data_IF_203604291821
#
_entry.id   IF_203604291821
#
_cell.length_a   1.000
_cell.length_b   1.000
_cell.length_c   1.000
_cell.angle_alpha   90.00
_cell.angle_beta   90.00
_cell.angle_gamma   90.00
#
_symmetry.space_group_name_H-M   'P 1'
#
loop_
_entity.id
_entity.type
_entity.pdbx_description
1 polymer ?
#
# COMPACT_ATOMS: atom_id res chain seq x y z
N UNK A 1 -7.84 17.30 18.83
CA UNK A 1 -7.40 17.01 17.53
C UNK A 1 -6.39 15.69 17.73
N UNK A 2 -5.90 14.80 16.84
CA UNK A 2 -5.13 13.72 16.83
C UNK A 2 -3.87 13.93 17.24
N UNK A 3 -3.35 13.22 18.59
CA UNK A 3 -1.72 13.18 18.61
C UNK A 3 -1.27 12.09 17.93
N UNK A 4 0.10 12.92 17.04
CA UNK A 4 1.09 12.88 16.42
C UNK A 4 2.42 12.81 17.11
N UNK A 5 3.22 11.44 17.44
CA UNK A 5 4.75 11.80 17.50
C UNK A 5 5.26 11.51 16.19
N UNK A 6 6.19 12.65 15.77
CA UNK A 6 6.81 12.31 15.15
C UNK A 6 8.54 12.19 15.34
N UNK A 7 9.17 11.12 15.17
CA UNK A 7 10.85 10.59 15.82
C UNK A 7 11.72 10.67 14.58
N UNK A 8 11.88 11.55 14.51
CA UNK A 8 13.30 12.20 12.78
C UNK A 8 14.25 12.83 13.53
N UNK A 9 15.65 12.56 13.52
CA UNK A 9 16.89 13.28 13.92
C UNK A 9 17.13 14.20 12.61
N UNK A 10 16.96 14.35 11.49
CA UNK A 10 16.69 15.72 10.68
C UNK A 10 15.73 16.93 11.12
N UNK A 11 16.15 17.47 11.69
CA UNK A 11 15.38 18.73 12.33
C UNK A 11 14.56 19.42 11.15
N UNK A 12 15.09 19.45 10.18
CA UNK A 12 14.75 20.45 8.41
C UNK A 12 13.10 19.04 8.11
N UNK A 13 13.62 18.17 8.39
CA UNK A 13 12.85 17.18 7.48
C UNK A 13 11.66 16.71 8.74
N UNK A 14 11.70 17.11 9.88
CA UNK A 14 10.87 17.15 11.04
C UNK A 14 9.70 18.44 10.83
N UNK A 15 10.83 19.28 10.68
CA UNK A 15 9.92 20.57 11.03
C UNK A 15 8.97 20.53 9.31
N UNK A 16 9.09 19.84 8.33
CA UNK A 16 8.29 20.23 7.07
C UNK A 16 7.42 19.42 7.51
N UNK A 17 7.50 18.19 7.80
CA UNK A 17 6.46 16.88 8.16
C UNK A 17 5.44 17.67 9.46
N UNK A 18 6.06 18.25 10.28
CA UNK A 18 5.24 18.85 11.66
C UNK A 18 4.39 19.78 11.18
N UNK A 19 4.98 20.73 10.11
CA UNK A 19 4.38 22.11 10.01
C UNK A 19 2.85 21.51 9.08
N UNK A 20 3.63 20.51 8.13
CA UNK A 20 2.52 20.01 7.32
C UNK A 20 1.61 19.35 7.77
N UNK A 21 1.51 18.44 8.97
CA UNK A 21 0.41 17.32 9.77
C UNK A 21 -0.45 18.99 10.87
N UNK A 22 0.86 19.82 11.48
CA UNK A 22 -0.26 20.44 11.80
C UNK A 22 -1.71 21.16 11.12
N UNK A 23 -0.98 21.87 10.20
CA UNK A 23 -2.07 22.50 9.37
C UNK A 23 -3.44 21.47 8.63
N UNK A 24 -2.97 20.33 8.60
CA UNK A 24 -4.36 19.13 8.38
C UNK A 24 -4.93 18.58 9.42
N UNK A 25 -4.51 19.34 11.02
CA UNK A 25 -5.47 19.18 12.26
C UNK A 25 -5.07 18.02 13.01
N UNK A 26 -3.36 17.75 13.43
CA UNK A 26 -3.17 17.00 14.11
C UNK A 26 -2.34 18.02 15.11
N UNK A 27 -2.47 17.55 16.01
CA UNK A 27 -0.88 18.13 17.29
C UNK A 27 -0.37 17.06 17.12
N UNK A 28 1.25 17.71 16.79
CA UNK A 28 2.38 16.87 16.29
C UNK A 28 3.64 17.55 17.60
N UNK A 29 4.02 15.91 17.99
CA UNK A 29 5.39 16.56 19.12
C UNK A 29 6.71 15.88 18.01
N UNK A 30 7.58 16.23 18.33
CA UNK A 30 9.11 15.99 17.65
C UNK A 30 9.75 15.43 18.56
N UNK A 31 10.56 14.64 18.17
CA UNK A 31 11.73 13.82 18.91
C UNK A 31 12.72 13.51 18.05
N UNK A 32 14.38 13.64 18.69
CA UNK A 32 15.07 13.01 17.52
C UNK A 32 16.06 11.71 17.88
N UNK A 33 15.18 11.13 18.95
CA UNK A 33 15.69 9.74 19.65
C UNK A 33 15.19 8.50 19.93
N UNK A 34 15.99 7.82 20.06
CA UNK A 34 14.94 6.83 20.63
C UNK A 34 14.36 6.92 22.19
N UNK A 35 15.39 7.30 22.93
CA UNK A 35 15.46 7.48 24.21
C UNK A 35 14.15 8.60 24.97
N UNK A 36 14.33 9.73 23.56
CA UNK A 36 13.37 10.82 23.86
C UNK A 36 12.34 10.43 23.64
N UNK A 37 11.83 9.80 22.81
CA UNK A 37 10.31 9.18 22.11
C UNK A 37 9.87 8.10 23.11
N UNK A 38 10.47 7.56 23.46
CA UNK A 38 10.01 6.51 24.64
C UNK A 38 9.01 6.94 26.32
N UNK A 39 9.64 7.89 26.80
CA UNK A 39 8.97 8.61 27.61
C UNK A 39 7.61 9.26 27.02
N UNK A 40 7.39 9.98 25.92
CA UNK A 40 6.34 10.10 25.49
C UNK A 40 5.08 9.48 25.33
N UNK A 41 5.37 8.13 24.51
CA UNK A 41 5.02 6.55 24.48
C UNK A 41 4.02 6.48 25.77
N UNK A 42 4.71 6.01 26.56
CA UNK A 42 5.02 5.36 28.07
C UNK A 42 3.88 6.53 29.01
N UNK A 43 3.73 7.59 28.35
CA UNK A 43 2.52 8.76 29.01
C UNK A 43 1.18 8.33 28.10
N UNK A 44 1.46 7.45 27.74
CA UNK A 44 -0.03 7.44 26.77
C UNK A 44 -0.60 8.93 25.33
N UNK A 45 0.53 9.77 25.27
CA UNK A 45 0.51 10.95 24.54
C UNK A 45 -0.27 10.53 23.49
N UNK A 46 0.65 10.07 22.60
CA UNK A 46 0.38 9.57 21.23
C UNK A 46 -0.51 8.75 20.62
N UNK A 47 -1.75 8.52 19.78
CA UNK A 47 -2.49 7.90 19.21
C UNK A 47 -1.59 7.17 17.94
N UNK A 48 -0.74 7.72 17.32
CA UNK A 48 -0.05 7.74 16.12
C UNK A 48 1.40 7.85 16.45
N UNK A 49 2.52 7.31 15.88
CA UNK A 49 3.73 7.13 16.07
C UNK A 49 4.50 7.39 14.39
N UNK A 50 4.87 8.39 13.83
CA UNK A 50 5.51 8.25 12.71
C UNK A 50 7.44 8.34 13.04
N UNK A 51 8.55 7.08 12.62
CA UNK A 51 9.61 7.31 13.16
C UNK A 51 10.45 6.67 11.88
N UNK A 52 11.48 7.66 11.87
CA UNK A 52 12.31 7.36 11.14
C UNK A 52 13.38 5.76 11.46
N UNK A 53 13.50 4.98 10.62
CA UNK A 53 14.15 3.77 10.82
C UNK A 53 15.41 4.11 11.52
N UNK A 54 16.57 4.88 10.87
CA UNK A 54 17.81 5.39 11.27
C UNK A 54 18.10 6.51 12.57
N UNK A 55 18.33 6.30 13.73
CA UNK A 55 18.41 7.09 14.97
C UNK A 55 19.65 7.32 14.85
N UNK A 56 19.81 8.33 16.08
CA UNK A 56 21.53 8.43 16.41
C UNK A 56 21.78 7.48 17.62
N UNK A 57 20.99 7.36 18.08
CA UNK A 57 20.58 6.15 19.35
C UNK A 57 20.34 4.72 19.27
N UNK A 58 19.86 4.31 17.80
CA UNK A 58 18.98 2.94 17.73
C UNK A 58 18.08 2.99 16.84
N UNK A 59 16.82 2.23 16.47
CA UNK A 59 16.05 2.43 15.06
C UNK A 59 15.15 2.19 15.27
N UNK A 60 14.22 2.66 14.41
CA UNK A 60 12.76 2.95 14.42
C UNK A 60 12.12 1.51 14.92
N UNK A 61 12.90 0.38 14.62
CA UNK A 61 11.98 -0.81 14.59
C UNK A 61 12.41 -1.42 15.97
N UNK A 62 13.14 -0.09 17.38
CA UNK A 62 13.13 -0.26 18.25
C UNK A 62 11.66 -0.15 19.38
N UNK A 63 11.54 1.27 18.38
CA UNK A 63 10.81 2.08 18.93
C UNK A 63 8.77 1.31 18.48
N UNK A 64 8.86 0.42 17.48
CA UNK A 64 7.88 -0.65 16.55
C UNK A 64 7.66 -1.70 17.69
N UNK A 65 8.56 -2.16 18.09
CA UNK A 65 8.43 -3.33 18.97
C UNK A 65 8.05 -3.14 19.83
N UNK A 66 8.93 -2.18 20.99
CA UNK A 66 8.46 -1.49 22.24
C UNK A 66 7.07 -1.42 22.32
N UNK A 67 6.47 -0.60 21.18
CA UNK A 67 4.99 0.31 21.10
C UNK A 67 3.89 -1.02 20.76
N UNK A 68 4.28 -2.04 20.16
CA UNK A 68 3.70 -3.17 19.60
C UNK A 68 2.99 -3.89 21.07
N UNK A 69 4.43 -4.42 21.83
CA UNK A 69 4.36 -4.90 23.06
C UNK A 69 3.20 -4.22 23.88
N UNK A 70 3.32 -3.08 24.29
CA UNK A 70 3.17 -2.44 25.53
C UNK A 70 1.83 -1.45 25.19
N UNK A 71 1.33 -0.92 24.11
CA UNK A 71 0.64 -0.13 23.29
C UNK A 71 0.09 -1.00 22.22
N UNK A 72 -0.37 -1.57 21.74
CA UNK A 72 -0.50 -2.20 20.59
C UNK A 72 -1.68 -1.58 19.84
N UNK A 73 -3.21 -0.67 20.56
CA UNK A 73 -3.81 0.20 20.12
C UNK A 73 -3.18 1.60 18.93
N UNK A 74 -2.23 1.91 19.71
CA UNK A 74 -0.98 2.96 18.96
C UNK A 74 -0.34 2.73 17.52
N UNK A 75 -1.23 3.14 16.33
CA UNK A 75 -0.65 3.12 15.07
C UNK A 75 0.81 3.37 15.07
N UNK A 76 1.84 2.65 13.98
CA UNK A 76 2.85 2.94 13.73
C UNK A 76 3.38 2.81 12.47
N UNK A 77 3.79 3.94 11.84
CA UNK A 77 4.68 4.00 10.40
C UNK A 77 5.95 4.65 10.73
N UNK A 78 6.64 3.58 10.15
CA UNK A 78 8.30 3.57 9.82
C UNK A 78 8.80 4.55 8.78
N UNK A 79 9.55 4.97 8.33
CA UNK A 79 9.68 6.20 7.53
C UNK A 79 11.31 5.46 7.51
N UNK A 80 11.99 5.39 6.04
CA UNK A 80 13.51 5.50 6.00
C UNK A 80 14.24 5.68 4.66
N UNK A 81 15.17 6.19 4.63
CA UNK A 81 15.81 6.72 3.33
C UNK A 81 16.50 5.07 2.74
N UNK A 82 15.79 4.42 3.16
CA UNK A 82 16.31 2.83 2.84
C UNK A 82 15.55 2.03 2.23
N UNK A 83 15.48 0.98 1.22
CA UNK A 83 14.67 0.14 0.21
C UNK A 83 14.99 -0.70 0.45
N UNK A 84 15.08 -1.46 1.95
CA UNK A 84 15.66 -2.82 2.25
C UNK A 84 14.47 -3.61 2.65
N UNK A 85 14.01 -4.80 1.90
CA UNK A 85 12.76 -5.30 1.49
C UNK A 85 12.28 -6.23 2.26
N UNK A 86 13.08 -6.72 3.40
CA UNK A 86 13.33 -7.38 4.73
C UNK A 86 13.48 -6.62 5.26
N UNK A 87 13.55 -5.06 5.94
CA UNK A 87 13.14 -4.34 6.93
C UNK A 87 11.33 -3.86 6.85
N UNK A 88 11.39 -3.74 5.64
CA UNK A 88 9.65 -2.95 5.17
C UNK A 88 8.92 -4.47 5.68
N UNK A 89 9.20 -5.52 5.39
CA UNK A 89 8.23 -7.12 5.77
C UNK A 89 8.47 -7.10 6.91
N UNK A 90 9.50 -7.04 7.81
CA UNK A 90 9.58 -7.48 9.20
C UNK A 90 8.83 -6.09 9.94
N UNK A 91 8.97 -5.04 9.58
CA UNK A 91 8.08 -3.97 10.30
C UNK A 91 6.80 -4.29 10.08
N UNK A 92 6.15 -4.75 8.95
CA UNK A 92 4.56 -4.96 8.94
C UNK A 92 4.10 -6.11 9.15
N UNK A 93 5.12 -7.23 9.76
CA UNK A 93 5.25 -8.51 10.51
C UNK A 93 4.68 -8.15 11.61
N UNK A 94 5.57 -7.25 12.51
CA UNK A 94 5.55 -6.85 13.42
C UNK A 94 3.97 -5.93 14.41
N UNK A 95 3.30 -5.83 13.34
CA UNK A 95 2.25 -4.43 13.56
C UNK A 95 2.56 -3.25 12.78
N UNK A 96 3.31 -2.53 12.12
CA UNK A 96 3.63 -1.67 11.24
C UNK A 96 2.46 -1.19 10.90
N UNK A 97 1.79 0.11 10.44
CA UNK A 97 0.47 0.34 9.79
C UNK A 97 0.96 0.59 8.27
N UNK A 98 2.37 1.21 8.33
CA UNK A 98 2.81 1.15 6.95
C UNK A 98 4.70 1.40 6.95
N UNK A 99 5.09 1.54 5.86
CA UNK A 99 6.81 1.54 5.17
C UNK A 99 6.75 2.32 4.63
N UNK A 100 7.59 3.92 4.82
CA UNK A 100 7.35 4.58 3.68
C UNK A 100 8.96 5.03 3.25
N UNK A 101 9.43 4.94 1.93
CA UNK A 101 10.64 5.27 1.75
C UNK A 101 10.14 6.82 1.53
N UNK A 102 11.75 7.13 2.16
CA UNK A 102 11.78 8.80 1.51
C UNK A 102 12.54 8.96 0.04
N UNK A 103 12.22 9.94 -0.42
CA UNK A 103 11.30 11.79 0.03
C UNK A 103 10.26 11.01 0.09
N UNK A 104 9.07 11.21 1.10
CA UNK A 104 7.78 11.43 1.45
C UNK A 104 6.81 11.98 0.23
N UNK A 105 6.26 11.73 -0.01
CA UNK A 105 4.48 12.75 -0.40
C UNK A 105 4.06 13.18 0.53
N UNK A 106 3.58 14.34 0.60
CA UNK A 106 2.80 15.01 1.97
C UNK A 106 1.56 14.01 1.52
N UNK A 107 1.36 14.12 0.30
CA UNK A 107 -0.31 13.91 0.48
C UNK A 107 -0.47 12.32 0.61
N UNK A 108 0.52 11.54 0.14
CA UNK A 108 0.17 9.92 0.41
C UNK A 108 0.47 10.09 2.12
N UNK A 109 1.62 10.77 3.03
CA UNK A 109 1.34 10.70 4.17
C UNK A 109 0.41 10.93 4.53
N UNK A 110 -0.75 11.72 4.40
CA UNK A 110 -1.86 12.62 4.70
C UNK A 110 -2.74 11.47 4.93
N UNK A 111 -2.85 10.90 3.84
CA UNK A 111 -3.87 9.69 3.49
C UNK A 111 -3.49 8.43 4.21
N UNK A 112 -2.31 8.06 4.61
CA UNK A 112 -1.64 7.50 5.26
C UNK A 112 -2.58 7.76 6.51
N UNK A 113 -1.77 8.42 7.17
CA UNK A 113 -2.24 9.34 8.90
C UNK A 113 -3.72 8.93 8.80
N UNK A 114 -4.48 9.72 7.77
CA UNK A 114 -5.83 9.85 8.33
C UNK A 114 -6.43 8.10 8.29
N UNK A 115 -5.80 7.07 7.36
CA UNK A 115 -6.52 5.53 7.48
C UNK A 115 -6.47 5.27 9.00
N UNK A 116 -5.17 5.40 9.51
CA UNK A 116 -4.53 4.78 10.61
C UNK A 116 -6.24 5.38 11.59
N UNK A 117 -6.51 6.63 11.68
CA UNK A 117 -6.96 6.89 12.40
C UNK A 117 -8.91 6.48 12.12
N UNK A 118 -8.93 6.17 11.15
CA UNK A 118 -9.96 5.67 10.38
C UNK A 118 -10.24 3.92 10.90
N UNK A 119 -9.68 3.64 10.84
CA UNK A 119 -9.02 2.03 11.56
C UNK A 119 -9.49 2.06 12.72
N UNK A 120 -9.02 2.64 13.47
CA UNK A 120 -9.08 2.54 15.10
C UNK A 120 -10.75 2.53 15.28
N UNK A 121 -11.57 2.41 14.58
CA UNK A 121 -13.52 2.70 15.19
C UNK A 121 -13.83 1.19 14.46
N UNK A 122 -13.03 0.53 13.59
CA UNK A 122 -13.75 -1.00 13.12
C UNK A 122 -12.94 -2.23 12.51
N UNK A 123 -13.13 -3.32 13.50
CA UNK A 123 -12.25 -4.35 12.86
C UNK A 123 -13.45 -5.50 12.04
N UNK A 124 -13.40 -5.70 10.69
CA UNK A 124 -13.81 -6.97 9.90
C UNK A 124 -12.71 -7.78 9.30
N UNK A 125 -12.48 -9.09 10.00
CA UNK A 125 -12.87 -10.12 9.49
C UNK A 125 -13.15 -10.71 7.84
N UNK A 126 -11.60 -12.14 8.00
CA UNK A 126 -11.54 -12.31 6.55
C UNK A 126 -12.08 -13.46 6.46
N UNK A 127 -12.77 -13.45 4.96
CA UNK A 127 -13.79 -15.04 4.76
C UNK A 127 -12.95 -15.54 3.48
N UNK A 128 -12.70 -17.14 3.60
CA UNK A 128 -12.00 -17.71 2.73
C UNK A 128 -13.02 -18.19 1.95
N UNK A 129 -12.26 -18.66 0.72
CA UNK A 129 -12.94 -19.84 -0.23
C UNK A 129 -12.29 -19.78 -1.54
N UNK A 130 -12.45 -21.36 -1.84
CA UNK A 130 -11.53 -22.07 -2.45
C UNK A 130 -10.80 -21.74 -3.80
N UNK A 131 -9.15 -22.26 -4.54
CA UNK A 131 -9.14 -22.09 -5.29
C UNK A 131 -8.93 -23.32 -6.65
N UNK A 132 -9.08 -23.11 -8.17
CA UNK A 132 -8.83 -23.87 -8.64
C UNK A 132 -7.26 -23.53 -8.76
N UNK A 133 -6.19 -25.23 -10.28
CA UNK A 133 -5.19 -24.69 -10.39
C UNK A 133 -5.06 -23.92 -11.39
N UNK A 134 -3.68 -23.26 -11.63
CA UNK A 134 -2.99 -22.84 -12.47
C UNK A 134 -1.67 -23.10 -12.38
N UNK A 135 -1.34 -22.98 -14.19
CA UNK A 135 -0.03 -23.64 -14.78
C UNK A 135 1.22 -23.20 -13.83
N UNK A 136 2.23 -23.98 -13.80
CA UNK A 136 3.46 -24.04 -13.16
C UNK A 136 4.56 -22.76 -13.31
N UNK A 137 4.83 -22.14 -12.63
CA UNK A 137 5.91 -21.26 -12.56
C UNK A 137 6.79 -21.95 -12.66
N UNK A 138 8.06 -21.37 -13.50
CA UNK A 138 9.08 -21.88 -13.98
C UNK A 138 10.34 -20.92 -13.07
N UNK A 139 10.59 -21.79 -12.18
CA UNK A 139 12.10 -21.64 -11.18
C UNK A 139 13.01 -20.88 -12.08
N UNK A 140 13.97 -19.93 -11.51
CA UNK A 140 15.42 -19.98 -11.93
C UNK A 140 16.12 -20.38 -11.31
N UNK A 141 17.13 -20.53 -12.44
CA UNK A 141 18.41 -21.18 -11.41
C UNK A 141 19.18 -20.27 -10.86
N UNK A 142 19.53 -19.22 -11.34
CA UNK A 142 20.75 -18.25 -11.92
C UNK A 142 20.70 -17.84 -9.64
N UNK A 143 21.89 -16.98 -9.61
CA UNK A 143 21.77 -16.36 -8.48
C UNK A 143 20.71 -15.23 -8.46
N UNK A 144 20.44 -14.71 -9.80
CA UNK A 144 19.25 -13.69 -9.37
C UNK A 144 18.22 -13.78 -9.09
N UNK A 145 17.58 -15.23 -10.05
CA UNK A 145 16.54 -15.45 -9.92
C UNK A 145 16.53 -16.22 -8.34
N UNK A 146 17.02 -16.88 -7.46
CA UNK A 146 16.94 -16.98 -6.49
C UNK A 146 16.81 -16.32 -5.26
N UNK A 147 17.86 -14.63 -5.39
CA UNK A 147 17.18 -13.72 -4.89
C UNK A 147 16.05 -13.00 -4.71
N UNK A 148 15.56 -13.11 -6.20
CA UNK A 148 13.44 -12.79 -6.57
C UNK A 148 12.94 -13.54 -5.61
N UNK A 149 13.34 -15.12 -5.66
CA UNK A 149 12.31 -15.86 -5.25
C UNK A 149 12.41 -15.62 -3.93
N UNK A 150 13.90 -15.33 -3.10
CA UNK A 150 13.45 -14.77 -1.64
C UNK A 150 12.34 -13.52 -1.39
N UNK A 151 12.96 -12.46 -1.96
CA UNK A 151 12.12 -11.34 -1.96
C UNK A 151 10.65 -11.49 -2.42
N UNK A 152 10.60 -12.65 -3.13
CA UNK A 152 8.59 -13.02 -3.11
C UNK A 152 8.29 -13.81 -1.85
N UNK A 153 9.16 -14.44 -1.28
CA UNK A 153 8.71 -15.05 -0.40
C UNK A 153 8.35 -14.29 1.07
N UNK A 154 9.18 -13.08 1.10
CA UNK A 154 9.42 -11.98 1.72
C UNK A 154 7.93 -11.08 2.04
N UNK A 155 7.42 -10.85 0.68
CA UNK A 155 6.45 -9.83 0.24
C UNK A 155 5.19 -10.30 0.02
N UNK A 156 5.51 -11.58 -0.40
CA UNK A 156 3.75 -12.52 -0.51
C UNK A 156 3.12 -12.74 0.27
N UNK A 157 3.52 -12.78 2.04
CA UNK A 157 2.50 -13.12 3.03
C UNK A 157 2.01 -11.62 3.36
N UNK A 158 2.31 -10.35 2.90
CA UNK A 158 1.86 -8.97 3.27
C UNK A 158 0.64 -8.25 2.41
N UNK A 159 0.48 -7.17 2.88
CA UNK A 159 -0.84 -6.83 1.60
C UNK A 159 -0.19 -5.17 1.12
N UNK A 160 1.24 -5.17 1.09
CA UNK A 160 1.76 -4.23 0.49
C UNK A 160 1.51 -4.43 -1.00
N UNK A 161 1.64 -3.03 -1.57
CA UNK A 161 1.73 -2.98 -2.81
C UNK A 161 3.30 -3.34 -4.06
N UNK A 162 3.18 -3.94 -4.50
CA UNK A 162 4.12 -4.27 -5.04
C UNK A 162 4.44 -3.67 -6.76
N UNK A 163 5.70 -3.09 -6.94
CA UNK A 163 5.76 -2.67 -7.97
C UNK A 163 6.79 -3.53 -8.85
N UNK A 164 6.70 -3.99 -10.03
CA UNK A 164 7.61 -5.02 -10.66
C UNK A 164 8.38 -4.25 -11.98
N UNK A 165 9.48 -4.42 -12.02
CA UNK A 165 10.45 -3.69 -13.05
C UNK A 165 10.93 -4.59 -13.44
N UNK A 166 11.53 -4.90 -15.14
CA UNK A 166 12.03 -5.45 -16.01
C UNK A 166 11.39 -5.36 -17.63
N UNK A 167 11.90 -5.47 -18.38
CA UNK A 167 12.29 -5.72 -19.89
C UNK A 167 10.89 -6.33 -20.40
N UNK A 168 10.44 -5.59 -21.22
CA UNK A 168 9.25 -6.61 -21.79
C UNK A 168 9.71 -8.23 -22.14
N UNK A 169 8.58 -9.33 -21.81
CA UNK A 169 8.85 -10.27 -22.03
C UNK A 169 9.89 -11.42 -20.81
N UNK A 170 10.66 -10.72 -20.00
CA UNK A 170 10.77 -11.10 -18.84
C UNK A 170 10.13 -11.90 -17.73
N UNK A 171 8.80 -12.04 -17.93
CA UNK A 171 7.92 -12.94 -17.38
C UNK A 171 7.28 -11.81 -16.23
N UNK A 172 6.82 -10.88 -16.04
CA UNK A 172 6.15 -9.82 -14.53
C UNK A 172 4.92 -10.45 -14.41
N UNK A 173 4.30 -11.03 -15.35
CA UNK A 173 2.56 -11.73 -14.91
C UNK A 173 3.18 -13.06 -14.43
N UNK A 174 3.86 -13.73 -14.73
CA UNK A 174 4.21 -15.12 -14.15
C UNK A 174 5.00 -14.58 -12.50
N UNK A 175 5.69 -13.34 -12.73
CA UNK A 175 5.99 -13.04 -11.24
C UNK A 175 4.81 -12.27 -10.29
N UNK A 176 3.70 -11.87 -10.51
CA UNK A 176 2.87 -10.75 -9.92
C UNK A 176 2.09 -12.51 -9.68
N UNK A 177 1.50 -13.55 -10.70
CA UNK A 177 1.00 -14.63 -9.89
C UNK A 177 1.79 -15.29 -9.10
N UNK A 178 2.93 -15.40 -9.23
CA UNK A 178 3.19 -16.11 -8.32
C UNK A 178 3.46 -15.32 -6.68
N UNK A 179 3.63 -14.47 -6.40
CA UNK A 179 3.05 -13.33 -5.74
C UNK A 179 1.91 -13.58 -4.88
N UNK A 180 0.85 -13.57 -5.91
CA UNK A 180 -0.63 -13.77 -5.60
C UNK A 180 -0.61 -15.84 -4.84
N UNK A 181 0.32 -16.60 -5.30
CA UNK A 181 -0.09 -17.45 -5.37
C UNK A 181 0.53 -17.92 -3.71
N UNK A 182 1.78 -16.88 -3.15
CA UNK A 182 2.68 -17.14 -2.06
C UNK A 182 2.03 -16.75 -0.81
N UNK A 183 0.77 -15.24 -1.35
CA UNK A 183 0.13 -14.36 -0.26
C UNK A 183 -1.01 -15.31 0.28
N UNK A 184 -1.69 -13.91 1.62
CA UNK A 184 -2.61 -15.07 2.25
C UNK A 184 -4.38 -14.68 0.99
N UNK A 185 -4.11 -14.32 -0.18
CA UNK A 185 -5.06 -13.99 -0.83
C UNK A 185 -5.20 -14.56 -2.01
N UNK A 186 -4.27 -15.76 -1.77
CA UNK A 186 -4.13 -17.11 -2.45
C UNK A 186 -5.39 -17.51 -3.14
N UNK A 187 -6.34 -17.66 -2.21
CA UNK A 187 -8.13 -18.47 -2.92
C UNK A 187 -8.46 -17.62 -3.50
N UNK A 188 -8.20 -15.89 -3.23
CA UNK A 188 -9.14 -14.94 -3.74
C UNK A 188 -8.61 -14.03 -5.31
N UNK A 189 -9.38 -13.89 -5.99
CA UNK A 189 -9.43 -13.33 -7.73
C UNK A 189 -7.99 -12.97 -7.74
N UNK A 190 -7.27 -13.58 -8.99
CA UNK A 190 -6.16 -12.62 -9.52
C UNK A 190 -6.60 -11.95 -10.90
N UNK A 191 -7.03 -10.52 -10.84
CA UNK A 191 -7.35 -10.12 -12.05
C UNK A 191 -6.09 -9.14 -12.57
N UNK A 192 -5.64 -9.83 -13.95
CA UNK A 192 -4.70 -9.52 -14.55
C UNK A 192 -5.15 -8.33 -15.46
N UNK A 193 -4.45 -6.93 -15.90
CA UNK A 193 -5.08 -5.82 -16.76
C UNK A 193 -3.82 -5.65 -17.36
N UNK A 194 -3.94 -5.73 -19.19
CA UNK A 194 -2.41 -5.10 -19.86
C UNK A 194 -3.52 -3.72 -19.77
N UNK A 195 -2.35 -3.01 -19.19
CA UNK A 195 -2.94 -1.39 -19.24
C UNK A 195 -2.41 -0.61 -20.57
N UNK A 196 -1.28 -1.69 -21.60
CA UNK A 196 -1.08 -0.75 -23.11
C UNK A 196 -2.06 -1.41 -23.86
N UNK A 197 -2.89 -2.23 -23.51
CA UNK A 197 -3.99 -2.76 -24.61
C UNK A 197 -5.07 -2.22 -24.37
N UNK A 198 -5.40 -1.23 -23.90
CA UNK A 198 -6.57 -0.64 -23.17
C UNK A 198 -6.66 0.74 -23.90
N UNK A 199 -7.39 0.90 -24.90
CA UNK A 199 -7.95 2.60 -25.24
C UNK A 199 -8.18 3.33 -24.08
N UNK A 200 -8.06 4.70 -24.02
CA UNK A 200 -7.99 5.22 -22.98
C UNK A 200 -9.67 5.67 -22.39
N UNK A 201 -10.07 5.70 -23.34
CA UNK A 201 -12.20 5.59 -23.32
C UNK A 201 -12.24 4.19 -22.63
N UNK A 202 -12.13 3.32 -23.18
CA UNK A 202 -12.34 2.12 -22.76
C UNK A 202 -11.57 1.73 -21.18
N UNK A 203 -10.31 2.17 -21.23
CA UNK A 203 -9.87 2.28 -19.44
C UNK A 203 -10.43 2.93 -18.30
N UNK A 204 -10.99 3.39 -18.36
CA UNK A 204 -11.98 4.02 -17.49
C UNK A 204 -13.33 3.27 -17.24
N UNK A 205 -13.32 2.73 -18.01
CA UNK A 205 -15.03 1.82 -17.48
C UNK A 205 -14.35 -0.05 -17.42
N UNK A 206 -13.55 -0.17 -18.19
CA UNK A 206 -12.48 -1.64 -17.77
C UNK A 206 -12.47 -1.43 -16.55
N UNK A 207 -11.84 -0.70 -16.04
CA UNK A 207 -10.43 -0.29 -14.36
C UNK A 207 -12.32 -0.05 -13.48
N UNK A 208 -13.16 1.25 -13.75
CA UNK A 208 -13.78 1.24 -11.99
C UNK A 208 -15.33 0.91 -12.73
N UNK A 209 -15.44 0.76 -13.89
CA UNK A 209 -17.17 -0.19 -14.25
C UNK A 209 -17.88 1.83 -14.38
N UNK A 210 -19.23 1.59 -15.20
CA UNK A 210 -20.26 2.11 -15.03
C UNK A 210 -21.45 1.55 -14.89
N UNK A 211 -22.49 2.64 -14.82
CA UNK A 211 -23.87 2.23 -15.14
C UNK A 211 -24.31 2.81 -16.46
N UNK A 212 -25.75 1.81 -16.26
CA UNK A 212 -26.27 1.94 -17.65
C UNK A 212 -26.54 3.65 -18.20
N UNK A 213 -26.24 4.47 -19.39
CA UNK A 213 -26.89 5.56 -19.77
C UNK A 213 -25.46 7.20 -19.42
N UNK A 214 -24.61 6.20 -18.52
CA UNK A 214 -23.42 7.11 -18.51
C UNK A 214 -22.25 7.71 -19.67
N UNK A 215 -22.24 7.19 -20.45
CA UNK A 215 -21.79 7.24 -22.08
C UNK A 215 -22.89 6.73 -22.93
N UNK A 216 -21.99 7.68 -24.25
CA UNK A 216 -22.81 6.68 -25.66
C UNK A 216 -22.44 5.68 -25.87
N UNK A 217 -22.93 4.46 -25.74
CA UNK A 217 -22.70 2.68 -25.97
C UNK A 217 -22.89 2.66 -24.01
N UNK A 218 -22.77 3.20 -23.06
CA UNK A 218 -23.30 2.22 -22.17
C UNK A 218 -24.58 1.47 -21.81
N UNK A 219 -24.93 0.57 -22.88
CA UNK A 219 -26.03 -0.37 -22.84
C UNK A 219 -26.47 -0.87 -21.55
N UNK A 220 -25.81 -1.23 -20.55
CA UNK A 220 -25.83 -2.13 -19.56
C UNK A 220 -25.27 -1.48 -18.51
N UNK A 221 -25.46 -1.91 -17.12
CA UNK A 221 -24.39 -1.60 -16.25
C UNK A 221 -22.86 -2.59 -16.23
N UNK A 222 -21.66 -1.78 -15.91
CA UNK A 222 -20.69 -2.92 -15.76
C UNK A 222 -20.22 -2.79 -14.71
N UNK A 223 -19.28 -4.01 -14.15
CA UNK A 223 -18.70 -4.04 -13.39
C UNK A 223 -17.21 -3.81 -13.39
N UNK A 224 -16.33 -3.17 -13.10
CA UNK A 224 -15.02 -3.08 -13.40
C UNK A 224 -14.01 -3.41 -12.61
N UNK A 225 -12.82 -3.73 -13.03
CA UNK A 225 -11.83 -4.96 -12.46
C UNK A 225 -11.50 -4.66 -10.74
N UNK A 226 -11.38 -3.28 -10.26
CA UNK A 226 -11.54 -2.94 -9.53
C UNK A 226 -12.44 -3.90 -8.12
N UNK A 227 -13.88 -3.20 -8.80
CA UNK A 227 -14.62 -4.42 -7.95
C UNK A 227 -14.29 -5.67 -7.86
N UNK A 228 -14.34 -6.24 -9.57
CA UNK A 228 -14.60 -7.52 -9.47
C UNK A 228 -12.63 -8.55 -9.06
N UNK A 229 -11.91 -7.63 -9.03
CA UNK A 229 -10.21 -7.90 -8.01
C UNK A 229 -11.31 -7.77 -6.21
N UNK A 230 -12.03 -6.80 -5.69
CA UNK A 230 -12.10 -6.59 -4.73
C UNK A 230 -12.42 -7.86 -3.69
N UNK A 231 -11.28 -7.84 -2.61
CA UNK A 231 -10.88 -9.16 -1.55
C UNK A 231 -9.63 -10.07 -1.88
N UNK A 232 -9.23 -9.94 -3.11
CA UNK A 232 -8.07 -10.36 -4.01
C UNK A 232 -6.83 -9.90 -4.25
N UNK A 233 -6.33 -9.67 -5.65
CA UNK A 233 -5.29 -8.99 -5.92
C UNK A 233 -5.42 -8.73 -7.38
N UNK A 234 -5.34 -7.43 -8.23
CA UNK A 234 -5.18 -6.49 -9.21
C UNK A 234 -3.79 -6.42 -9.55
N UNK A 235 -3.74 -7.40 -10.85
CA UNK A 235 -2.18 -6.84 -11.29
C UNK A 235 -2.30 -5.77 -12.30
N UNK A 236 -2.09 -4.93 -12.60
CA UNK A 236 -1.86 -4.17 -13.70
C UNK A 236 -0.44 -4.12 -14.33
N UNK A 237 -0.53 -4.76 -15.49
CA UNK A 237 0.84 -4.50 -16.32
C UNK A 237 0.90 -3.42 -17.54
N UNK A 238 1.94 -2.61 -17.61
CA UNK A 238 2.50 -1.78 -18.24
C UNK A 238 1.30 -0.54 -17.75
N UNK A 239 1.55 -0.39 -17.18
CA UNK A 239 0.81 0.85 -15.67
C UNK A 239 1.58 2.45 -16.13
N UNK A 240 2.14 2.28 -16.75
CA UNK A 240 3.26 3.38 -17.25
C UNK A 240 2.46 4.00 -18.32
N UNK A 241 1.98 3.52 -19.15
CA UNK A 241 1.32 3.15 -20.90
C UNK A 241 -0.49 3.99 -20.26
N UNK A 242 -0.58 4.03 -18.95
CA UNK A 242 -2.35 4.36 -18.70
C UNK A 242 -2.36 6.66 -19.19
N UNK A 243 -3.01 6.63 -19.67
CA UNK A 243 -3.36 8.47 -19.79
C UNK A 243 -3.44 8.62 -18.06
N UNK A 244 -2.67 10.27 -18.68
CA UNK A 244 -2.09 10.53 -17.00
C UNK A 244 -3.89 10.59 -16.25
N UNK A 245 -4.88 11.33 -17.00
CA UNK A 245 -6.29 11.40 -16.13
C UNK A 245 -6.52 9.97 -15.62
N UNK A 246 -6.27 8.91 -16.09
CA UNK A 246 -6.48 7.54 -15.55
C UNK A 246 -5.75 7.30 -14.53
N UNK A 247 -4.41 7.41 -14.79
CA UNK A 247 -3.46 7.77 -13.22
C UNK A 247 -3.94 7.90 -12.23
N UNK A 248 -4.72 9.55 -12.02
CA UNK A 248 -5.08 10.35 -11.00
C UNK A 248 -6.06 9.45 -10.35
N UNK A 249 -7.20 8.91 -11.33
CA UNK A 249 -8.38 7.85 -10.74
C UNK A 249 -7.41 7.19 -10.03
N UNK A 250 -6.58 6.13 -10.42
CA UNK A 250 -5.73 5.01 -9.80
C UNK A 250 -5.54 5.41 -8.58
N UNK A 251 -4.80 6.75 -8.54
CA UNK A 251 -3.99 7.13 -7.50
C UNK A 251 -5.24 7.33 -5.89
N UNK A 252 -6.37 7.76 -6.72
CA UNK A 252 -6.98 8.15 -5.50
C UNK A 252 -8.20 7.24 -5.21
N UNK A 253 -7.89 5.63 -6.10
CA UNK A 253 -8.63 4.88 -5.36
C UNK A 253 -7.71 4.17 -4.49
N UNK A 254 -6.45 4.20 -4.58
CA UNK A 254 -5.35 3.60 -4.17
C UNK A 254 -5.37 3.96 -2.61
N UNK A 255 -5.56 5.58 -2.29
CA UNK A 255 -5.81 6.57 -1.34
C UNK A 255 -6.65 6.32 -0.70
N UNK A 256 -7.70 6.66 -1.24
CA UNK A 256 -9.17 6.32 -0.64
C UNK A 256 -9.40 5.11 -0.22
N UNK A 257 -8.86 4.07 -0.92
CA UNK A 257 -9.74 2.93 -0.98
C UNK A 257 -10.88 2.53 -1.23
N UNK A 258 -11.38 3.19 -2.13
CA UNK A 258 -12.96 3.16 -2.46
C UNK A 258 -12.50 3.90 -4.31
N UNK A 259 -13.72 3.05 -4.77
CA UNK A 259 -14.06 3.44 -6.16
C UNK A 259 -15.45 4.16 -6.48
N UNK A 260 -15.81 4.80 -7.47
CA UNK A 260 -16.51 5.37 -7.95
C UNK A 260 -17.02 4.44 -9.19
N UNK A 261 -18.32 4.16 -9.91
CA UNK A 261 -18.74 3.63 -11.25
C UNK A 261 -18.71 4.91 -11.94
N UNK A 262 -18.35 4.98 -13.60
CA UNK A 262 -18.78 6.15 -14.33
C UNK A 262 -20.33 6.59 -14.38
N UNK A 263 -20.65 7.58 -13.57
CA UNK A 263 -21.74 8.00 -13.40
C UNK A 263 -23.07 7.87 -12.38
N UNK A 264 -21.70 7.54 -11.68
CA UNK A 264 -22.39 7.19 -9.90
C UNK A 264 -21.84 7.97 -9.34
N UNK A 265 -22.41 8.07 -7.92
CA UNK A 265 -21.83 8.94 -6.56
C UNK A 265 -21.79 8.03 -5.81
N UNK A 266 -22.41 6.67 -6.30
CA UNK A 266 -22.19 5.67 -5.02
C UNK A 266 -20.57 5.18 -4.57
N UNK A 267 -19.83 5.57 -3.52
CA UNK A 267 -18.64 4.84 -3.32
C UNK A 267 -18.60 3.76 -2.97
N UNK A 268 -17.31 2.91 -3.19
CA UNK A 268 -17.29 1.24 -3.37
C UNK A 268 -16.44 0.99 -2.64
N UNK A 269 -16.33 0.64 -1.53
CA UNK A 269 -15.31 0.30 -0.53
C UNK A 269 -14.28 -0.99 -1.36
N UNK A 270 -13.13 -1.08 -1.06
CA UNK A 270 -11.92 -1.55 -1.59
C UNK A 270 -10.76 -2.20 -0.62
N UNK A 271 -11.02 -3.90 -0.74
CA UNK A 271 -10.23 -4.12 0.29
C UNK A 271 -9.48 -5.35 -0.79
N UNK A 272 -8.12 -4.25 -1.28
CA UNK A 272 -7.62 -5.43 -2.81
C UNK A 272 -6.11 -4.68 -2.70
N UNK A 273 -5.48 -5.82 -2.49
CA UNK A 273 -3.83 -5.92 -3.21
C UNK A 273 -3.59 -5.58 -4.72
N UNK A 274 -2.42 -4.77 -4.46
CA UNK A 274 -2.40 -4.07 -6.01
C UNK A 274 -0.65 -4.39 -6.10
N UNK A 275 -0.10 -5.23 -7.41
CA UNK A 275 0.66 -5.34 -8.06
C UNK A 275 0.76 -4.88 -9.64
N UNK A 276 2.12 -4.31 -9.34
CA UNK A 276 1.79 -3.44 -10.95
C UNK A 276 3.22 -3.77 -11.23
N UNK A 277 3.41 -3.60 -13.22
CA UNK A 277 4.64 -3.38 -13.42
C UNK A 277 4.85 -2.99 -14.76
N UNK A 278 6.02 -2.32 -14.96
CA UNK A 278 6.40 -1.23 -16.05
C UNK A 278 8.03 -1.73 -16.56
N UNK A 279 7.93 -1.68 -18.27
CA UNK A 279 9.04 -1.60 -18.76
C UNK A 279 10.64 -0.96 -18.20
N UNK A 280 10.53 0.18 -17.06
CA UNK A 280 11.74 0.96 -17.02
C UNK A 280 11.35 2.26 -17.37
#
# INVERSE_FOLDING_TARGET
>A
MPNILLVEDDITYARIIQKFLVKNGFEVKTTEKVKTSLPLIKSGWPELIITDYRLPDGNGMQILEFTKKQYPQIGVILITNYSDIRIAVRAIKIGAHEYITKPINPDELLATVKEVFAIQNNPLIEISLEQNPIPDYIEGSSPDSKQLEEHIDLVAPTDLSVMILGETGTGKEYLAKRIHQKSNRKEKAFVAIDCGALSSELATSELFGHVKGSFTGALEDKTGHFEFANGGTLFLDEVGNLDYEIQLKLLRAIQEKTIRKIGSNQEIPLDIRIISATNG
#
